data_IF_062476249864
#
_entry.id   IF_062476249864
#
_cell.length_a   1.000
_cell.length_b   1.000
_cell.length_c   1.000
_cell.angle_alpha   90.00
_cell.angle_beta   90.00
_cell.angle_gamma   90.00
#
_symmetry.space_group_name_H-M   'P 1'
#
loop_
_entity.id
_entity.type
_entity.pdbx_description
1 polymer ?
#
# COMPACT_ATOMS: atom_id res chain seq x y z
N UNK A 1 16.13 33.84 -3.28
CA UNK A 1 15.52 34.42 -4.25
C UNK A 1 14.91 33.19 -5.52
N UNK A 2 13.55 33.06 -4.81
CA UNK A 2 12.59 32.36 -5.82
C UNK A 2 12.74 32.85 -7.35
N UNK A 3 13.38 31.44 -8.11
CA UNK A 3 13.06 31.80 -9.32
C UNK A 3 12.09 31.58 -10.04
N UNK A 4 11.48 32.75 -10.94
CA UNK A 4 10.52 33.07 -11.56
C UNK A 4 9.71 31.95 -12.99
N UNK A 5 10.82 31.23 -13.03
CA UNK A 5 11.16 30.90 -13.99
C UNK A 5 10.95 28.87 -14.33
N UNK A 6 10.08 28.08 -15.01
CA UNK A 6 10.06 27.00 -14.86
C UNK A 6 11.61 25.77 -14.51
N UNK A 7 11.50 25.03 -14.18
CA UNK A 7 12.42 23.68 -13.97
C UNK A 7 12.82 23.61 -14.93
N UNK A 8 11.38 23.27 -16.00
CA UNK A 8 12.16 22.50 -17.49
C UNK A 8 12.82 23.55 -18.30
N UNK A 9 12.13 24.93 -17.97
CA UNK A 9 13.16 26.08 -18.62
C UNK A 9 14.46 26.52 -18.08
N UNK A 10 14.60 26.06 -16.88
CA UNK A 10 15.81 26.07 -16.30
C UNK A 10 16.65 25.47 -16.61
N UNK A 11 16.49 23.98 -16.94
CA UNK A 11 17.35 22.84 -17.59
C UNK A 11 17.52 23.00 -19.13
N UNK A 12 17.25 23.46 -20.00
CA UNK A 12 17.14 24.27 -21.43
C UNK A 12 18.44 24.91 -21.61
N UNK A 13 18.96 25.73 -20.10
CA UNK A 13 19.72 26.74 -20.09
C UNK A 13 21.28 25.90 -19.73
N UNK A 14 21.51 24.76 -19.61
CA UNK A 14 22.56 24.29 -19.29
C UNK A 14 23.75 23.94 -20.39
N UNK A 15 24.41 23.94 -20.47
CA UNK A 15 25.23 24.12 -21.47
C UNK A 15 25.92 22.55 -21.03
N UNK A 16 25.85 21.47 -22.39
CA UNK A 16 26.20 19.78 -21.84
C UNK A 16 27.62 20.22 -22.10
N UNK A 17 28.09 20.88 -23.48
CA UNK A 17 29.17 20.24 -24.06
C UNK A 17 29.96 22.18 -23.93
N UNK A 18 31.47 22.44 -23.62
CA UNK A 18 32.31 23.26 -23.88
C UNK A 18 32.22 24.28 -23.08
N UNK A 19 31.54 23.90 -22.27
CA UNK A 19 31.18 25.17 -20.83
C UNK A 19 32.42 25.25 -19.94
N UNK A 20 33.27 26.79 -19.53
CA UNK A 20 34.35 26.96 -18.97
C UNK A 20 34.03 26.34 -17.23
N UNK A 21 32.82 26.23 -16.93
CA UNK A 21 32.45 25.87 -15.73
C UNK A 21 31.75 24.79 -15.64
N UNK A 22 31.89 23.76 -15.04
CA UNK A 22 31.58 22.24 -14.61
C UNK A 22 29.86 22.64 -14.00
N UNK A 23 29.22 20.98 -15.07
CA UNK A 23 27.96 20.83 -15.15
C UNK A 23 27.29 21.35 -13.25
N UNK A 24 28.27 20.11 -12.57
CA UNK A 24 27.93 20.33 -10.92
C UNK A 24 27.58 22.35 -10.44
N UNK A 25 28.19 22.77 -10.80
CA UNK A 25 27.97 24.17 -10.75
C UNK A 25 26.92 25.21 -11.35
N UNK A 26 26.96 24.70 -12.72
CA UNK A 26 25.80 25.27 -13.14
C UNK A 26 24.28 24.92 -12.90
N UNK A 27 24.43 23.60 -12.74
CA UNK A 27 22.99 22.96 -11.88
C UNK A 27 23.02 23.54 -10.23
N UNK A 28 23.58 23.49 -9.78
CA UNK A 28 23.66 24.73 -8.34
C UNK A 28 23.25 25.96 -8.65
N UNK A 29 23.83 26.82 -9.41
CA UNK A 29 23.28 28.42 -9.88
C UNK A 29 22.10 28.28 -10.81
N UNK A 30 21.75 27.33 -11.36
CA UNK A 30 20.13 26.92 -12.01
C UNK A 30 19.40 26.44 -10.90
N UNK A 31 19.62 25.96 -9.84
CA UNK A 31 18.79 25.32 -8.88
C UNK A 31 18.25 24.07 -9.39
N UNK A 32 18.92 23.27 -10.18
CA UNK A 32 18.13 22.13 -10.74
C UNK A 32 19.06 21.04 -10.10
N UNK A 33 18.15 19.97 -9.68
CA UNK A 33 19.43 18.65 -9.45
C UNK A 33 19.93 18.06 -10.47
N UNK A 34 21.42 17.76 -9.60
CA UNK A 34 22.38 17.35 -10.68
C UNK A 34 22.04 15.98 -10.57
N UNK A 35 21.03 15.08 -10.21
CA UNK A 35 20.45 13.63 -10.46
C UNK A 35 19.40 13.98 -12.17
N UNK A 36 19.48 14.94 -11.65
CA UNK A 36 17.86 15.44 -13.10
C UNK A 36 18.89 15.80 -14.27
N UNK A 37 20.30 15.76 -14.48
CA UNK A 37 21.18 16.09 -15.60
C UNK A 37 21.19 14.99 -16.38
N UNK A 38 21.00 13.79 -15.93
CA UNK A 38 21.46 12.28 -16.58
C UNK A 38 20.30 11.25 -16.40
N UNK A 39 19.30 11.84 -16.75
CA UNK A 39 18.17 11.63 -16.43
C UNK A 39 17.23 11.58 -17.75
N UNK A 40 17.09 10.69 -18.32
CA UNK A 40 16.76 10.96 -19.88
C UNK A 40 15.29 10.40 -19.83
N UNK A 41 14.19 10.82 -19.46
CA UNK A 41 12.67 10.10 -19.90
C UNK A 41 12.59 8.88 -20.47
N UNK A 42 11.90 8.06 -20.43
CA UNK A 42 11.91 7.01 -20.61
C UNK A 42 10.16 7.14 -21.82
N UNK A 43 10.39 7.08 -22.89
CA UNK A 43 8.89 7.07 -23.18
C UNK A 43 7.70 6.16 -23.13
N UNK A 44 6.10 6.21 -22.74
CA UNK A 44 5.27 5.52 -22.87
C UNK A 44 5.62 4.34 -24.14
N UNK A 45 5.49 2.81 -23.07
CA UNK A 45 5.87 2.03 -24.12
C UNK A 45 4.44 1.69 -25.15
N UNK A 46 4.55 1.54 -26.65
CA UNK A 46 2.83 1.39 -27.16
C UNK A 46 1.97 0.77 -26.64
N UNK A 47 2.32 -0.06 -26.23
CA UNK A 47 1.33 -1.71 -25.54
C UNK A 47 0.80 -0.60 -24.00
N UNK A 48 1.27 0.23 -23.51
CA UNK A 48 0.33 0.70 -22.44
C UNK A 48 -0.76 1.20 -22.66
N UNK A 49 -1.08 2.52 -23.73
CA UNK A 49 -2.42 2.87 -23.97
C UNK A 49 -3.11 1.47 -24.12
N UNK A 50 -2.67 0.48 -25.22
CA UNK A 50 -3.77 -0.68 -25.13
C UNK A 50 -3.77 -1.32 -24.18
N UNK A 51 -3.67 -1.77 -23.26
CA UNK A 51 -3.40 -2.72 -22.22
C UNK A 51 -4.58 -1.50 -21.09
N UNK A 52 -4.10 -0.08 -21.13
CA UNK A 52 -5.76 0.72 -20.68
C UNK A 52 -6.81 0.86 -21.10
N UNK A 53 -6.83 0.74 -22.44
CA UNK A 53 -7.65 0.33 -23.05
C UNK A 53 -8.66 -0.94 -22.71
N UNK A 54 -8.33 -1.74 -23.30
CA UNK A 54 -8.67 -3.12 -22.58
C UNK A 54 -8.78 -3.26 -21.09
N UNK A 55 -8.23 -2.89 -20.62
CA UNK A 55 -8.39 -2.71 -19.04
C UNK A 55 -10.25 -1.77 -18.52
N UNK A 56 -10.16 -1.17 -19.12
CA UNK A 56 -11.40 -0.26 -19.45
C UNK A 56 -12.96 -0.63 -20.12
N UNK A 57 -12.65 -1.60 -21.02
CA UNK A 57 -13.13 -2.56 -21.82
C UNK A 57 -13.88 -3.56 -20.77
N UNK A 58 -12.99 -4.18 -20.16
CA UNK A 58 -12.54 -5.60 -19.16
C UNK A 58 -14.20 -4.89 -18.04
N UNK A 59 -13.19 -3.86 -17.36
CA UNK A 59 -14.21 -3.18 -16.47
C UNK A 59 -15.48 -2.69 -16.85
N UNK A 60 -15.48 -1.93 -17.85
CA UNK A 60 -17.30 -1.64 -18.02
C UNK A 60 -18.07 -2.88 -18.40
N UNK A 61 -17.77 -3.59 -18.89
CA UNK A 61 -18.50 -5.03 -18.56
C UNK A 61 -18.53 -5.88 -17.42
N UNK A 62 -17.48 -5.46 -16.41
CA UNK A 62 -17.62 -6.12 -15.26
C UNK A 62 -16.83 -5.38 -14.23
N UNK A 63 -18.26 -4.13 -13.70
CA UNK A 63 -17.29 -3.62 -12.89
C UNK A 63 -17.51 -3.96 -11.54
N UNK A 64 -16.85 -5.30 -10.83
CA UNK A 64 -16.71 -5.97 -9.89
C UNK A 64 -15.40 -6.42 -9.77
N UNK A 65 -14.81 -6.83 -11.18
CA UNK A 65 -13.41 -7.08 -11.56
C UNK A 65 -12.53 -6.61 -10.79
N UNK A 66 -11.06 -7.28 -9.79
CA UNK A 66 -10.04 -6.44 -9.55
C UNK A 66 -9.15 -6.87 -10.45
N UNK A 67 -7.85 -6.56 -9.91
CA UNK A 67 -6.36 -6.76 -10.57
C UNK A 67 -6.54 -8.48 -10.99
N UNK A 68 -6.62 -9.08 -10.01
CA UNK A 68 -6.30 -10.76 -10.29
C UNK A 68 -7.22 -11.39 -11.59
N UNK A 69 -8.56 -10.99 -11.58
CA UNK A 69 -9.33 -11.16 -12.40
C UNK A 69 -9.17 -10.34 -13.81
N UNK A 70 -8.81 -9.30 -13.76
CA UNK A 70 -8.50 -8.42 -15.23
C UNK A 70 -7.68 -8.87 -15.59
N UNK A 71 -6.38 -9.45 -14.55
CA UNK A 71 -5.35 -10.20 -15.49
C UNK A 71 -5.23 -11.40 -16.13
N UNK A 72 -6.61 -12.66 -15.48
CA UNK A 72 -7.00 -13.70 -15.70
C UNK A 72 -7.56 -13.47 -17.47
N UNK A 73 -8.46 -12.42 -17.27
CA UNK A 73 -9.46 -12.84 -18.70
C UNK A 73 -8.51 -12.01 -19.36
N UNK A 74 -7.75 -10.68 -19.54
CA UNK A 74 -6.58 -10.35 -20.04
C UNK A 74 -5.63 -11.77 -20.87
N UNK A 75 -4.95 -12.54 -20.03
CA UNK A 75 -4.46 -13.79 -20.24
C UNK A 75 -5.30 -14.58 -21.18
N UNK A 76 -6.27 -14.85 -20.81
CA UNK A 76 -7.54 -15.49 -21.40
C UNK A 76 -7.87 -15.11 -23.03
N UNK A 77 -7.66 -13.84 -23.56
CA UNK A 77 -7.80 -13.03 -24.67
C UNK A 77 -5.96 -13.04 -25.19
N UNK A 78 -5.24 -13.74 -24.61
CA UNK A 78 -3.34 -14.38 -25.44
C UNK A 78 -2.74 -12.69 -25.07
N UNK A 79 -3.36 -11.61 -23.47
CA UNK A 79 -2.34 -10.65 -23.36
C UNK A 79 -2.00 -11.29 -22.09
N UNK A 80 -0.08 -11.78 -22.64
CA UNK A 80 0.71 -11.96 -20.95
C UNK A 80 1.14 -10.41 -20.19
N UNK A 81 0.45 -10.00 -19.51
CA UNK A 81 0.54 -8.84 -18.81
C UNK A 81 0.93 -9.21 -17.03
N UNK A 82 1.97 -8.85 -16.32
CA UNK A 82 1.81 -9.00 -14.95
C UNK A 82 1.28 -8.28 -14.70
N UNK A 83 0.76 -9.00 -13.60
CA UNK A 83 -0.63 -8.41 -12.25
C UNK A 83 -0.29 -6.55 -12.06
N UNK A 84 1.06 -6.84 -11.79
CA UNK A 84 1.63 -5.40 -11.03
C UNK A 84 1.32 -4.57 -12.08
N UNK A 85 1.78 -4.77 -13.28
CA UNK A 85 1.55 -3.51 -14.53
C UNK A 85 -0.39 -3.37 -14.47
N UNK A 86 -1.19 -4.19 -14.59
CA UNK A 86 -2.48 -4.24 -13.96
C UNK A 86 -2.86 -3.29 -13.10
N UNK A 87 -2.37 -3.52 -11.99
CA UNK A 87 -2.42 -3.02 -11.06
C UNK A 87 -2.36 -1.64 -10.44
N UNK A 88 -0.97 -1.34 -11.36
CA UNK A 88 -0.64 0.43 -11.55
C UNK A 88 -2.10 0.86 -12.56
N UNK A 89 -1.79 0.50 -14.02
CA UNK A 89 -2.93 0.91 -14.86
C UNK A 89 -4.35 1.25 -13.97
N UNK A 90 -4.63 -0.18 -13.13
CA UNK A 90 -6.01 0.44 -12.36
C UNK A 90 -5.83 1.34 -11.40
N UNK A 91 -4.80 1.77 -10.86
CA UNK A 91 -4.28 2.71 -9.80
C UNK A 91 -4.40 4.58 -10.33
N UNK A 92 -3.72 4.79 -12.26
CA UNK A 92 -3.71 5.68 -12.73
C UNK A 92 -5.39 5.94 -13.06
N UNK A 93 -5.76 5.11 -13.73
CA UNK A 93 -7.17 5.20 -13.97
C UNK A 93 -8.58 5.19 -13.04
N UNK A 94 -8.16 5.31 -11.33
CA UNK A 94 -8.77 5.45 -10.65
C UNK A 94 -9.78 4.67 -10.51
N UNK A 95 -9.77 3.34 -10.78
CA UNK A 95 -10.79 2.22 -10.61
C UNK A 95 -10.28 1.12 -9.84
N UNK A 96 -11.00 0.36 -9.21
CA UNK A 96 -11.04 -0.49 -8.22
C UNK A 96 -12.28 -1.79 -8.15
N UNK A 97 -11.73 -3.03 -8.07
CA UNK A 97 -12.70 -4.02 -8.06
C UNK A 97 -13.48 -4.20 -6.85
N UNK A 98 -14.51 -4.55 -6.89
CA UNK A 98 -15.03 -4.48 -5.50
C UNK A 98 -15.42 -6.15 -5.64
N UNK A 99 -14.63 -6.53 -4.37
CA UNK A 99 -14.65 -7.89 -4.14
C UNK A 99 -14.98 -8.19 -2.50
N UNK A 100 -15.73 -9.33 -1.90
CA UNK A 100 -15.81 -9.45 -0.35
C UNK A 100 -14.45 -9.63 0.33
N UNK A 101 -14.31 -9.12 1.30
CA UNK A 101 -12.89 -8.89 2.24
C UNK A 101 -12.75 -10.23 2.86
N UNK A 102 -11.50 -10.65 3.36
CA UNK A 102 -11.16 -11.68 4.09
C UNK A 102 -12.63 -11.86 4.84
N UNK A 103 -12.33 -13.11 4.99
CA UNK A 103 -14.45 -13.46 6.09
C UNK A 103 -13.78 -13.51 7.37
N UNK A 104 -13.89 -11.90 8.04
CA UNK A 104 -13.51 -11.60 9.64
C UNK A 104 -14.52 -12.15 10.77
N UNK A 105 -15.41 -12.82 10.42
CA UNK A 105 -16.42 -13.43 11.17
C UNK A 105 -15.60 -15.50 11.16
N UNK A 106 -15.05 -15.69 10.56
CA UNK A 106 -14.32 -16.80 10.83
C UNK A 106 -13.09 -16.57 11.88
N UNK A 107 -13.23 -17.21 13.30
CA UNK A 107 -12.53 -17.88 13.98
C UNK A 107 -11.01 -17.78 14.16
N UNK A 108 -10.11 -16.85 13.87
CA UNK A 108 -8.55 -17.56 14.03
C UNK A 108 -8.31 -18.80 15.06
N UNK A 109 -8.29 -19.47 14.97
CA UNK A 109 -7.88 -20.80 15.95
C UNK A 109 -6.19 -20.75 16.52
N UNK A 110 -5.62 -19.95 15.96
CA UNK A 110 -4.60 -19.91 16.81
C UNK A 110 -5.12 -18.85 17.78
N UNK A 111 -5.82 -17.58 17.72
CA UNK A 111 -6.10 -16.70 18.64
C UNK A 111 -6.26 -17.28 19.75
N UNK A 112 -5.90 -16.50 21.20
CA UNK A 112 -6.33 -16.74 22.62
C UNK A 112 -8.19 -16.58 22.56
N UNK A 113 -8.91 -17.23 23.18
CA UNK A 113 -10.07 -17.11 23.04
C UNK A 113 -9.72 -15.90 24.83
N UNK A 114 -10.07 -14.61 24.64
CA UNK A 114 -10.77 -13.88 25.12
C UNK A 114 -11.94 -13.90 26.57
N UNK A 115 -11.35 -14.84 27.99
CA UNK A 115 -12.58 -14.72 28.33
C UNK A 115 -13.31 -13.81 28.62
N UNK A 116 -15.08 -14.04 28.62
CA UNK A 116 -16.36 -12.72 28.69
C UNK A 116 -16.41 -12.03 30.87
N UNK A 117 -14.95 -11.17 30.73
CA UNK A 117 -14.88 -11.05 32.20
C UNK A 117 -15.92 -10.37 32.85
N UNK A 118 -16.86 -10.07 32.17
CA UNK A 118 -18.57 -9.40 33.19
C UNK A 118 -19.47 -10.42 32.95
N UNK A 119 -18.87 -11.96 32.89
CA UNK A 119 -20.08 -12.90 33.05
C UNK A 119 -20.36 -13.18 34.54
N UNK A 120 -19.87 -13.17 35.56
CA UNK A 120 -20.13 -13.21 36.94
C UNK A 120 -19.88 -11.87 37.35
N UNK A 121 -20.17 -10.83 37.45
CA UNK A 121 -20.19 -9.63 37.52
C UNK A 121 -21.36 -8.64 38.29
N UNK A 122 -21.84 -9.07 39.15
CA UNK A 122 -22.72 -8.44 39.78
C UNK A 122 -23.42 -6.36 39.47
N UNK A 123 -23.62 -6.32 38.48
CA UNK A 123 -24.17 -4.34 38.30
C UNK A 123 -24.91 -3.91 39.46
N UNK A 124 -24.58 -3.89 40.55
CA UNK A 124 -25.17 -3.04 41.66
C UNK A 124 -25.30 -1.17 41.36
N UNK A 125 -24.58 -0.75 40.39
CA UNK A 125 -24.10 0.45 40.34
C UNK A 125 -24.29 1.06 38.58
N UNK A 126 -24.91 2.26 38.51
CA UNK A 126 -24.69 2.47 37.64
C UNK A 126 -23.14 3.13 36.94
N UNK A 127 -22.76 2.47 35.65
CA UNK A 127 -20.75 2.86 35.35
C UNK A 127 -19.94 1.20 36.03
N UNK A 128 -20.61 0.58 37.14
CA UNK A 128 -20.10 -0.24 37.42
C UNK A 128 -18.75 -1.37 36.18
N UNK A 129 -19.22 -1.35 34.90
CA UNK A 129 -18.72 -2.22 34.45
C UNK A 129 -17.40 -1.59 33.00
N UNK A 130 -17.45 0.10 33.64
CA UNK A 130 -16.11 1.17 32.78
C UNK A 130 -14.98 1.27 34.38
N UNK A 131 -15.03 0.91 35.23
CA UNK A 131 -14.08 0.65 36.59
C UNK A 131 -13.62 -1.12 36.84
N UNK A 132 -12.83 -1.71 35.97
CA UNK A 132 -12.48 -2.69 36.59
C UNK A 132 -12.01 -2.92 37.67
N UNK A 133 -12.25 -4.06 38.22
CA UNK A 133 -11.68 -4.02 39.75
C UNK A 133 -10.46 -5.00 39.64
N UNK A 134 -9.88 -4.18 40.52
CA UNK A 134 -8.34 -5.05 40.39
C UNK A 134 -8.19 -6.47 40.21
N UNK A 135 -8.83 -6.83 40.22
CA UNK A 135 -8.65 -8.68 40.12
C UNK A 135 -8.51 -8.27 38.78
N UNK A 136 -9.07 -8.22 37.71
CA UNK A 136 -9.30 -8.23 36.55
C UNK A 136 -7.66 -7.77 35.76
N UNK A 137 -6.83 -6.42 36.07
CA UNK A 137 -6.00 -6.53 35.98
C UNK A 137 -4.82 -7.76 36.45
N UNK A 138 -4.92 -8.29 37.56
CA UNK A 138 -4.28 -9.63 38.12
C UNK A 138 -4.87 -10.60 36.74
N UNK A 139 -5.80 -11.18 36.36
CA UNK A 139 -6.16 -12.24 35.82
C UNK A 139 -5.70 -11.82 34.56
N UNK A 140 -5.60 -10.74 33.97
CA UNK A 140 -4.37 -10.61 32.84
C UNK A 140 -3.38 -10.81 32.12
N UNK A 141 -2.41 -10.47 33.84
CA UNK A 141 -1.28 -10.98 33.99
C UNK A 141 -0.69 -12.68 34.74
N UNK A 142 -1.69 -13.66 34.96
CA UNK A 142 -1.75 -14.52 35.62
C UNK A 142 -1.69 -15.51 34.89
N UNK A 143 -2.46 -15.08 33.53
CA UNK A 143 -3.15 -16.33 32.19
C UNK A 143 -1.55 -15.99 31.46
N UNK A 144 -0.66 -15.74 32.09
CA UNK A 144 0.40 -15.63 31.57
C UNK A 144 1.50 -16.63 31.79
N UNK A 145 1.38 -17.10 33.52
CA UNK A 145 2.28 -17.64 34.09
C UNK A 145 2.25 -19.34 34.15
N UNK A 146 0.63 -19.66 34.23
CA UNK A 146 0.54 -21.09 34.26
C UNK A 146 0.68 -21.63 32.68
N UNK A 147 0.62 -20.92 31.82
CA UNK A 147 0.45 -21.41 30.27
C UNK A 147 1.71 -21.83 30.22
N UNK A 148 2.75 -21.46 30.80
CA UNK A 148 4.47 -21.49 30.40
C UNK A 148 4.78 -22.97 31.45
N UNK A 149 3.92 -23.34 31.61
CA UNK A 149 4.50 -25.02 32.88
C UNK A 149 4.49 -26.15 32.30
N UNK A 150 3.99 -26.03 31.15
CA UNK A 150 4.05 -27.44 30.19
C UNK A 150 4.30 -27.39 28.36
N UNK A 151 5.00 -25.98 28.25
CA UNK A 151 5.41 -26.30 26.45
C UNK A 151 6.79 -26.72 26.43
N UNK A 152 6.98 -27.35 25.81
CA UNK A 152 8.26 -28.05 25.49
C UNK A 152 9.17 -26.93 25.18
N UNK A 153 9.94 -26.58 25.83
CA UNK A 153 11.37 -25.71 25.67
C UNK A 153 11.72 -26.11 24.10
N UNK A 154 11.47 -25.12 22.95
CA UNK A 154 12.03 -25.53 21.79
C UNK A 154 13.66 -25.28 21.55
N UNK A 155 14.69 -25.84 20.72
CA UNK A 155 15.70 -25.31 20.77
C UNK A 155 16.25 -23.87 20.26
#
# INVERSE_FOLDING_TARGET
>A
MESTVSRAERATLLELDGSTIPLSVQAELLGVSRSSLYYTPRPPLPDEAEIRRRIDEIYTAHPFFGSRRITEELCRQGWHVNRKRIQRCMRDMQIAGICPGPNLSHRDLQSRLFPYLLRDLEITRPNLSRSPPSRCRQAIDQGSRESLRGLPQWP
#
